data_IF_355092478259
#
_entry.id   IF_355092478259
#
_cell.length_a   1.000
_cell.length_b   1.000
_cell.length_c   1.000
_cell.angle_alpha   90.00
_cell.angle_beta   90.00
_cell.angle_gamma   90.00
#
_symmetry.space_group_name_H-M   'P 1'
#
loop_
_entity.id
_entity.type
_entity.pdbx_description
1 polymer ?
#
# COMPACT_ATOMS: atom_id res chain seq x y z
N UNK A 1 -1.47 -3.56 0.75
CA UNK A 1 -2.86 -2.72 1.29
C UNK A 1 -2.49 -2.74 2.79
N UNK A 2 -2.79 -1.77 3.40
CA UNK A 2 -3.06 -1.26 4.52
C UNK A 2 -4.31 0.01 4.96
N UNK A 3 -4.65 -0.17 6.10
CA UNK A 3 -5.60 0.98 6.45
C UNK A 3 -5.63 0.90 8.12
N UNK A 4 -5.45 2.31 8.07
CA UNK A 4 -5.14 2.82 9.74
C UNK A 4 -6.72 3.51 9.74
N UNK A 5 -7.89 3.84 9.00
CA UNK A 5 -8.66 4.59 9.55
C UNK A 5 -8.50 5.79 8.50
N UNK A 6 -9.89 6.54 8.10
CA UNK A 6 -9.82 7.68 7.29
C UNK A 6 -9.08 9.07 7.91
N UNK A 7 -8.49 9.04 8.62
CA UNK A 7 -8.05 10.85 9.50
C UNK A 7 -6.16 9.77 9.68
N UNK A 8 -6.18 8.80 9.71
CA UNK A 8 -4.58 8.07 10.02
C UNK A 8 -3.67 7.67 9.25
N UNK A 9 -4.82 7.52 7.49
CA UNK A 9 -3.80 7.54 6.15
C UNK A 9 -2.84 8.71 5.89
N UNK A 10 -3.67 9.66 5.84
CA UNK A 10 -2.43 10.75 6.01
C UNK A 10 -1.57 10.99 6.74
N UNK A 11 -1.68 10.70 8.15
CA UNK A 11 -0.65 10.66 9.07
C UNK A 11 0.65 10.01 8.35
N UNK A 12 0.62 8.56 7.81
CA UNK A 12 1.54 7.06 8.03
C UNK A 12 1.70 7.31 6.90
N UNK A 13 1.46 7.46 5.97
CA UNK A 13 1.55 7.76 4.75
C UNK A 13 3.07 8.35 4.76
N UNK A 14 3.68 8.94 5.02
CA UNK A 14 4.76 9.68 4.40
C UNK A 14 5.86 9.09 4.76
N UNK A 15 5.52 8.27 6.37
CA UNK A 15 6.60 7.46 6.78
C UNK A 15 6.44 5.94 6.02
N UNK A 16 5.28 5.60 5.73
CA UNK A 16 5.38 4.46 5.12
C UNK A 16 5.89 4.41 3.33
N UNK A 17 5.76 5.65 2.94
CA UNK A 17 6.39 6.12 1.57
C UNK A 17 8.08 5.98 1.54
N UNK A 18 8.74 5.98 3.07
CA UNK A 18 10.26 5.97 3.06
C UNK A 18 10.82 4.29 2.88
N UNK A 19 9.42 3.04 2.77
CA UNK A 19 9.85 1.77 3.13
C UNK A 19 9.39 1.00 1.96
N UNK A 20 8.81 1.47 0.75
CA UNK A 20 8.22 1.10 -0.21
C UNK A 20 8.95 1.83 -1.94
N UNK A 21 8.88 1.24 -2.81
CA UNK A 21 9.19 1.92 -4.03
C UNK A 21 8.35 2.79 -4.75
N UNK A 22 6.88 2.42 -3.92
CA UNK A 22 6.06 3.27 -4.57
C UNK A 22 4.85 3.24 -3.74
N UNK A 23 3.88 4.94 -3.19
CA UNK A 23 3.26 4.63 -2.51
C UNK A 23 1.78 5.43 -3.22
N UNK A 24 0.23 4.89 -2.55
CA UNK A 24 -0.92 5.35 -3.70
C UNK A 24 -1.44 5.25 -1.93
N UNK A 25 -1.71 6.72 -1.37
CA UNK A 25 -2.71 7.11 -0.51
C UNK A 25 -4.28 7.76 -1.09
N UNK A 26 -5.02 6.35 -0.85
CA UNK A 26 -6.59 7.14 -0.64
C UNK A 26 -7.06 7.19 0.44
N UNK A 27 -8.54 7.66 -0.07
CA UNK A 27 -9.17 7.83 1.73
C UNK A 27 -9.55 7.18 3.01
N UNK A 28 -9.51 5.73 2.43
CA UNK A 28 -9.80 4.62 3.10
C UNK A 28 -8.81 3.88 3.12
N UNK A 29 -7.57 3.26 2.48
CA UNK A 29 -6.52 2.64 2.63
C UNK A 29 -5.60 3.48 2.05
N UNK A 30 -4.20 3.15 2.00
CA UNK A 30 -2.95 3.21 1.42
C UNK A 30 -2.74 1.61 0.80
N UNK A 31 -2.13 1.95 -0.85
CA UNK A 31 -1.65 0.93 -1.19
C UNK A 31 -0.11 0.99 -1.62
N UNK A 32 0.80 -0.06 -1.01
CA UNK A 32 2.59 0.04 -1.27
C UNK A 32 3.21 -0.51 -1.82
N UNK A 33 3.31 -0.66 -2.97
CA UNK A 33 4.28 -1.16 -3.88
C UNK A 33 5.56 -1.70 -3.76
N UNK A 34 5.80 -2.71 -3.31
CA UNK A 34 7.15 -3.32 -3.03
C UNK A 34 7.43 -4.73 -3.68
N UNK A 35 8.90 -5.01 -3.89
CA UNK A 35 9.15 -6.51 -4.48
C UNK A 35 8.71 -8.01 -3.59
N UNK A 36 9.03 -7.35 -2.07
CA UNK A 36 8.22 -8.54 -1.43
C UNK A 36 7.39 -7.55 -0.49
N UNK A 37 5.91 -8.20 -0.53
CA UNK A 37 4.83 -7.49 0.69
C UNK A 37 5.09 -7.71 2.15
N UNK A 38 5.36 -9.13 2.25
CA UNK A 38 5.41 -10.23 3.31
C UNK A 38 6.30 -9.03 4.27
N UNK A 39 7.51 -9.43 3.88
CA UNK A 39 8.50 -8.66 4.80
C UNK A 39 8.39 -7.06 5.52
N UNK A 40 7.54 -6.36 3.71
CA UNK A 40 7.08 -4.90 4.02
C UNK A 40 6.31 -4.67 5.25
N UNK A 41 5.31 -5.71 5.34
CA UNK A 41 3.85 -5.98 6.31
C UNK A 41 4.48 -6.08 7.63
N UNK A 42 6.19 -7.38 7.73
CA UNK A 42 6.65 -7.24 9.61
C UNK A 42 7.27 -6.03 9.41
N UNK A 43 7.96 -5.42 8.65
CA UNK A 43 8.48 -4.27 8.84
C UNK A 43 7.83 -3.16 9.29
N UNK A 44 6.14 -3.00 9.17
CA UNK A 44 5.26 -1.99 9.59
C UNK A 44 5.26 -2.30 11.17
N UNK A 45 4.80 -3.59 11.11
CA UNK A 45 4.31 -4.16 12.44
C UNK A 45 5.37 -4.11 13.23
N UNK A 46 7.08 -4.07 12.88
CA UNK A 46 7.69 -3.85 14.03
C UNK A 46 8.00 -2.30 14.42
N UNK A 47 7.66 -1.06 13.95
CA UNK A 47 7.70 0.39 13.82
C UNK A 47 6.59 0.39 14.78
N UNK A 48 5.75 -0.48 15.15
CA UNK A 48 4.34 -0.44 15.80
C UNK A 48 3.06 0.39 15.32
N UNK A 49 3.58 0.17 14.27
CA UNK A 49 2.32 0.82 13.12
C UNK A 49 1.57 -0.23 13.12
N UNK A 50 0.16 -0.02 13.70
CA UNK A 50 -0.97 -1.38 14.06
C UNK A 50 -1.84 -0.64 12.70
N UNK A 51 -2.23 -1.13 11.35
CA UNK A 51 -3.09 -1.38 10.38
C UNK A 51 -4.24 -2.02 11.61
N UNK A 52 -6.07 -1.12 10.91
CA UNK A 52 -7.00 -1.55 11.23
C UNK A 52 -6.74 -3.16 10.65
N UNK A 53 -6.36 -3.40 9.19
CA UNK A 53 -6.47 -4.70 8.40
C UNK A 53 -5.29 -4.31 7.30
N UNK A 54 -4.43 -5.34 6.95
CA UNK A 54 -3.71 -5.09 6.16
C UNK A 54 -3.91 -6.64 5.49
N UNK A 55 -3.79 -5.98 3.89
CA UNK A 55 -4.03 -7.33 2.82
C UNK A 55 -2.46 -7.28 2.06
N UNK A 56 -1.65 -8.38 1.82
CA UNK A 56 -0.19 -8.79 0.94
C UNK A 56 -1.22 -9.64 0.00
N UNK A 57 -0.61 -8.78 -1.47
CA UNK A 57 -1.07 -9.85 -3.04
C UNK A 57 0.10 -10.01 -3.45
N UNK A 58 0.37 -10.55 -3.97
CA UNK A 58 0.33 -10.54 -5.71
C UNK A 58 0.16 -9.17 -6.78
N UNK A 59 0.88 -8.19 -7.33
CA UNK A 59 0.24 -7.96 -8.15
C UNK A 59 -0.26 -8.57 -9.52
N UNK A 60 -1.70 -8.16 -9.84
CA UNK A 60 -2.21 -8.75 -11.35
C UNK A 60 -2.11 -7.96 -12.07
N UNK A 61 -2.45 -8.39 -13.51
CA UNK A 61 -2.72 -7.83 -14.75
C UNK A 61 -2.92 -6.18 -14.88
N UNK A 62 -4.06 -6.00 -14.42
CA UNK A 62 -4.93 -4.91 -13.44
C UNK A 62 -3.88 -4.16 -12.67
N UNK A 63 -3.29 -4.21 -11.67
CA UNK A 63 -2.02 -3.56 -11.00
C UNK A 63 -1.33 -3.28 -11.65
N UNK A 64 -0.35 -3.73 -12.91
CA UNK A 64 0.93 -3.80 -13.73
C UNK A 64 0.12 -2.61 -15.05
N UNK A 65 -1.05 -2.85 -15.28
CA UNK A 65 -1.90 -1.81 -16.21
C UNK A 65 -1.84 -0.52 -15.77
N UNK A 66 -2.74 -0.59 -14.95
CA UNK A 66 -3.14 0.78 -14.16
C UNK A 66 -1.28 1.50 -13.02
N UNK A 67 -0.59 0.75 -12.94
CA UNK A 67 0.55 1.62 -12.60
C UNK A 67 1.60 1.76 -14.15
N UNK A 68 1.17 0.92 -15.08
CA UNK A 68 1.84 1.70 -16.40
C UNK A 68 1.10 2.76 -16.88
N UNK A 69 -0.47 2.81 -17.47
CA UNK A 69 -1.15 3.84 -17.93
C UNK A 69 -1.62 4.77 -17.05
N UNK A 70 -2.28 4.35 -15.69
CA UNK A 70 -2.55 5.48 -15.16
C UNK A 70 -3.72 5.62 -15.66
N UNK A 71 -4.54 4.39 -16.30
CA UNK A 71 -6.16 3.75 -16.46
C UNK A 71 -6.29 2.31 -16.26
N UNK A 72 -7.33 2.32 -16.09
CA UNK A 72 -8.37 0.69 -15.81
C UNK A 72 -7.76 -0.21 -16.66
N UNK A 73 -7.83 -1.21 -16.95
CA UNK A 73 -7.90 -2.41 -17.97
C UNK A 73 -8.89 -2.37 -18.60
N UNK A 74 -9.32 -2.27 -20.12
CA UNK A 74 -10.69 -2.42 -20.64
C UNK A 74 -10.66 -3.64 -21.69
N UNK A 75 -11.57 -4.59 -21.52
CA UNK A 75 -12.13 -6.03 -21.75
C UNK A 75 -11.62 -5.62 -23.83
#
# INVERSE_FOLDING_TARGET
EVRFGSDRNAEFAPVLAKMCERIETLPDRILMYAEDGEKLLEQITALELHPTTSLVRRSSLEDVFLRLTGRTLIE
#
